data_IF_566820296168
#
_entry.id   IF_566820296168
#
_cell.length_a   1.000
_cell.length_b   1.000
_cell.length_c   1.000
_cell.angle_alpha   90.00
_cell.angle_beta   90.00
_cell.angle_gamma   90.00
#
_symmetry.space_group_name_H-M   'P 1'
#
loop_
_entity.id
_entity.type
_entity.pdbx_description
1 polymer ?
#
# COMPACT_ATOMS: atom_id res chain seq x y z
N UNK A 1 -10.78 -12.74 -44.63
CA UNK A 1 -11.58 -11.51 -44.22
C UNK A 1 -12.85 -11.12 -44.43
N UNK A 2 -13.83 -11.13 -43.49
CA UNK A 2 -15.41 -10.36 -44.04
C UNK A 2 -16.22 -9.10 -43.59
N UNK A 3 -15.29 -8.08 -42.80
CA UNK A 3 -16.17 -7.50 -42.53
C UNK A 3 -14.64 -6.69 -41.49
N UNK A 4 -14.05 -5.61 -41.92
CA UNK A 4 -13.51 -4.32 -41.63
C UNK A 4 -13.96 -2.97 -41.14
N UNK A 5 -14.23 -2.88 -39.42
CA UNK A 5 -14.79 -1.97 -38.92
C UNK A 5 -13.94 -0.61 -38.26
N UNK A 6 -14.20 0.59 -38.71
CA UNK A 6 -13.18 1.61 -37.56
C UNK A 6 -14.49 2.06 -36.36
N UNK A 7 -13.14 2.37 -35.27
CA UNK A 7 -13.98 2.67 -34.11
C UNK A 7 -14.46 3.90 -34.23
N UNK A 8 -16.12 3.84 -33.76
CA UNK A 8 -16.71 5.04 -33.74
C UNK A 8 -17.15 5.75 -32.16
N UNK A 9 -16.77 6.97 -31.85
CA UNK A 9 -16.86 7.50 -30.35
C UNK A 9 -18.52 7.43 -30.16
N UNK A 10 -18.67 7.16 -29.18
CA UNK A 10 -19.90 6.38 -28.52
C UNK A 10 -20.29 8.16 -27.70
N UNK A 11 -21.84 8.16 -28.03
CA UNK A 11 -22.50 9.27 -27.39
C UNK A 11 -22.12 9.29 -26.07
N UNK A 12 -22.08 10.31 -25.26
CA UNK A 12 -22.09 9.81 -23.56
C UNK A 12 -23.93 10.47 -23.61
N UNK A 13 -24.09 9.16 -23.13
CA UNK A 13 -25.79 9.59 -22.40
C UNK A 13 -26.09 8.48 -21.68
N UNK A 14 -27.29 8.73 -21.37
CA UNK A 14 -27.79 7.68 -20.32
C UNK A 14 -27.97 5.72 -20.73
N UNK A 15 -27.83 5.70 -22.15
CA UNK A 15 -27.74 4.44 -22.80
C UNK A 15 -26.33 4.26 -22.49
N UNK A 16 -25.41 4.65 -22.96
CA UNK A 16 -24.14 4.34 -22.70
C UNK A 16 -23.73 4.36 -21.09
N UNK A 17 -24.36 4.82 -19.84
CA UNK A 17 -25.07 4.88 -19.11
C UNK A 17 -24.81 3.04 -18.78
N UNK A 18 -26.03 3.36 -18.93
CA UNK A 18 -26.51 1.60 -18.76
C UNK A 18 -25.76 0.39 -19.26
N UNK A 19 -24.88 0.62 -19.94
CA UNK A 19 -23.87 -0.44 -20.67
C UNK A 19 -22.84 -0.48 -19.42
N UNK A 20 -22.87 0.55 -18.77
CA UNK A 20 -21.30 0.14 -17.45
C UNK A 20 -22.18 0.25 -16.11
N UNK A 21 -23.83 -0.36 -16.38
CA UNK A 21 -24.41 -1.08 -14.86
C UNK A 21 -25.15 0.63 -14.15
N UNK A 22 -24.69 1.55 -14.43
CA UNK A 22 -25.44 2.89 -13.78
C UNK A 22 -26.68 3.30 -14.12
N UNK A 23 -27.82 3.69 -13.80
CA UNK A 23 -29.19 3.58 -14.18
C UNK A 23 -29.51 5.21 -15.47
N UNK A 24 -28.33 6.38 -15.08
CA UNK A 24 -28.34 7.43 -15.95
C UNK A 24 -27.06 7.69 -16.24
N UNK A 25 -26.54 8.85 -16.70
CA UNK A 25 -25.25 9.69 -16.79
C UNK A 25 -24.57 9.97 -15.89
N UNK A 26 -25.97 10.80 -15.36
CA UNK A 26 -25.43 11.47 -13.70
C UNK A 26 -24.70 10.71 -12.38
N UNK A 27 -25.60 9.34 -12.60
CA UNK A 27 -25.32 8.20 -11.38
C UNK A 27 -23.53 7.63 -11.86
N UNK A 28 -23.88 7.35 -13.33
CA UNK A 28 -22.62 7.06 -13.79
C UNK A 28 -20.82 8.15 -13.20
N UNK A 29 -21.62 9.55 -13.82
CA UNK A 29 -20.09 9.97 -13.23
C UNK A 29 -21.02 10.14 -11.49
N UNK A 30 -21.03 10.43 -11.05
CA UNK A 30 -20.91 10.08 -9.43
C UNK A 30 -20.34 9.12 -8.88
N UNK A 31 -20.21 7.56 -9.23
CA UNK A 31 -19.31 6.47 -9.37
C UNK A 31 -17.71 6.65 -9.86
N UNK A 32 -18.32 7.54 -10.94
CA UNK A 32 -16.52 7.82 -11.79
C UNK A 32 -15.83 8.82 -10.61
N UNK A 33 -16.69 9.74 -10.11
CA UNK A 33 -16.05 10.95 -9.27
C UNK A 33 -15.75 9.86 -7.74
N UNK A 34 -16.68 9.32 -7.18
CA UNK A 34 -16.43 8.63 -5.69
C UNK A 34 -15.04 7.82 -6.40
N UNK A 35 -14.91 6.94 -7.14
CA UNK A 35 -14.09 6.13 -7.67
C UNK A 35 -12.37 7.55 -7.56
N UNK A 36 -12.27 8.45 -8.61
CA UNK A 36 -11.28 9.07 -8.85
C UNK A 36 -11.10 9.87 -7.36
N UNK A 37 -11.58 10.15 -6.44
CA UNK A 37 -11.61 10.74 -5.14
C UNK A 37 -10.94 9.85 -4.33
N UNK A 38 -11.33 8.84 -4.15
CA UNK A 38 -10.68 7.22 -3.68
C UNK A 38 -9.46 6.99 -3.96
N UNK A 39 -8.96 6.95 -5.42
CA UNK A 39 -7.96 7.22 -5.77
C UNK A 39 -6.90 8.44 -5.26
N UNK A 40 -7.61 9.48 -5.66
CA UNK A 40 -6.61 10.77 -5.19
C UNK A 40 -6.05 10.61 -4.24
N UNK A 41 -7.41 10.42 -2.99
CA UNK A 41 -7.04 10.35 -1.80
C UNK A 41 -5.89 9.11 -1.28
N UNK A 42 -5.75 7.99 -1.89
CA UNK A 42 -4.91 7.34 -1.80
C UNK A 42 -3.36 7.56 -1.92
N UNK A 43 -3.21 7.89 -3.30
CA UNK A 43 -2.05 8.77 -3.73
C UNK A 43 -1.87 9.71 -3.20
N UNK A 44 -2.16 10.98 -2.50
CA UNK A 44 -1.94 11.91 -1.46
C UNK A 44 -1.32 11.06 -0.41
N UNK A 45 -2.06 10.13 0.43
CA UNK A 45 -2.01 9.76 1.27
C UNK A 45 -0.93 8.82 1.44
N UNK A 46 -0.07 8.12 -0.04
CA UNK A 46 1.22 7.58 0.02
C UNK A 46 2.47 8.39 -0.16
N UNK A 47 1.96 9.66 -0.98
CA UNK A 47 3.55 10.83 -0.84
C UNK A 47 3.27 11.23 0.90
N UNK A 48 2.44 11.75 1.55
CA UNK A 48 2.33 12.43 3.00
C UNK A 48 3.05 11.42 3.78
N UNK A 49 2.88 9.86 3.64
CA UNK A 49 2.97 9.19 3.98
C UNK A 49 5.24 8.52 3.99
N UNK A 50 5.56 9.24 2.46
CA UNK A 50 6.60 9.03 2.17
C UNK A 50 7.81 9.72 2.99
N UNK A 51 7.24 11.35 2.55
CA UNK A 51 7.58 12.55 2.70
C UNK A 51 7.82 12.94 4.45
N UNK A 52 6.83 12.18 5.49
CA UNK A 52 6.69 11.99 6.87
C UNK A 52 8.26 10.85 6.95
N UNK A 53 8.20 9.89 6.64
CA UNK A 53 8.92 8.58 7.20
C UNK A 53 10.30 9.04 6.50
N UNK A 54 10.53 9.82 5.25
CA UNK A 54 11.62 10.36 4.83
C UNK A 54 12.23 11.64 5.80
N UNK A 55 11.41 12.28 6.55
CA UNK A 55 11.52 13.67 7.50
C UNK A 55 12.23 12.90 8.72
N UNK A 56 11.72 11.79 9.05
CA UNK A 56 11.91 11.22 10.41
C UNK A 56 13.50 10.60 10.36
N UNK A 57 13.66 9.77 9.42
CA UNK A 57 15.23 9.01 9.05
C UNK A 57 16.05 10.01 9.38
N UNK A 58 15.75 10.99 8.72
CA UNK A 58 16.78 12.40 8.61
C UNK A 58 16.77 13.10 9.93
N UNK A 59 16.10 12.65 11.20
CA UNK A 59 15.75 13.33 12.40
C UNK A 59 16.18 12.50 13.45
N UNK A 60 16.05 11.43 13.22
CA UNK A 60 16.31 10.44 14.22
C UNK A 60 17.37 9.33 13.98
N UNK A 61 18.01 8.89 14.90
CA UNK A 61 19.89 7.84 14.52
C UNK A 61 20.36 7.15 15.87
N UNK A 62 20.35 6.00 15.90
CA UNK A 62 20.45 5.45 16.78
C UNK A 62 21.10 3.79 16.17
N UNK A 63 21.21 3.33 17.08
CA UNK A 63 22.74 1.89 17.01
C UNK A 63 21.52 0.83 16.61
N UNK A 64 21.43 0.07 15.46
CA UNK A 64 20.36 -0.66 15.06
C UNK A 64 20.83 -2.57 15.51
N UNK A 65 20.49 -3.08 15.91
CA UNK A 65 20.08 -4.91 16.10
C UNK A 65 21.14 -5.30 15.18
N UNK A 66 22.09 -5.77 14.79
CA UNK A 66 22.60 -6.31 13.43
C UNK A 66 21.91 -7.30 13.10
N UNK A 67 21.09 -8.37 14.03
CA UNK A 67 20.17 -9.27 13.64
C UNK A 67 19.21 -8.82 13.30
N UNK A 68 18.92 -7.98 13.33
CA UNK A 68 17.35 -7.06 12.78
C UNK A 68 17.90 -6.53 11.04
N UNK A 69 18.94 -6.04 11.11
CA UNK A 69 19.68 -5.10 9.84
C UNK A 69 19.47 -6.73 8.89
N UNK A 70 20.23 -7.72 9.20
CA UNK A 70 20.58 -8.91 8.27
C UNK A 70 19.25 -9.55 7.86
N UNK A 71 18.33 -10.05 9.05
CA UNK A 71 17.46 -10.51 8.79
C UNK A 71 16.11 -9.91 7.67
N UNK A 72 16.36 -8.15 7.67
CA UNK A 72 15.69 -7.20 7.10
C UNK A 72 16.31 -7.66 5.33
N UNK A 73 17.56 -7.51 5.43
CA UNK A 73 18.38 -7.28 4.24
C UNK A 73 17.88 -8.75 3.49
N UNK A 74 18.17 -9.56 4.33
CA UNK A 74 17.56 -11.07 3.52
C UNK A 74 16.12 -10.61 2.96
N UNK A 75 15.06 -10.35 3.56
CA UNK A 75 13.72 -10.40 3.34
C UNK A 75 13.70 -8.99 2.00
N UNK A 76 14.58 -8.47 1.79
CA UNK A 76 14.46 -7.38 0.85
C UNK A 76 15.02 -7.54 -0.27
N UNK A 77 16.24 -8.75 0.05
CA UNK A 77 17.15 -9.29 -1.36
C UNK A 77 16.45 -10.43 -2.12
N UNK A 78 15.51 -11.12 -0.95
CA UNK A 78 14.60 -12.65 -1.54
C UNK A 78 13.16 -11.78 -1.91
N UNK A 79 12.91 -10.77 -1.91
CA UNK A 79 11.08 -10.04 -2.65
C UNK A 79 12.05 -9.51 -3.85
N UNK A 80 13.04 -8.68 -3.54
CA UNK A 80 13.53 -7.69 -5.53
C UNK A 80 14.46 -9.27 -5.63
N UNK A 81 14.71 -10.24 -5.76
CA UNK A 81 14.65 -11.45 -6.60
C UNK A 81 13.44 -12.02 -7.33
N UNK A 82 12.77 -12.45 -6.20
CA UNK A 82 11.51 -12.99 -7.23
C UNK A 82 10.70 -11.74 -7.91
N UNK A 83 11.22 -10.20 -7.93
CA UNK A 83 10.28 -9.56 -9.02
C UNK A 83 11.22 -9.51 -9.94
N UNK A 84 12.22 -9.93 -10.12
CA UNK A 84 13.32 -10.25 -11.45
C UNK A 84 13.13 -11.19 -12.01
N UNK A 85 12.69 -12.45 -11.31
CA UNK A 85 12.35 -14.04 -11.44
C UNK A 85 10.66 -14.33 -11.32
N UNK A 86 9.61 -13.51 -11.79
CA UNK A 86 8.24 -14.07 -11.61
C UNK A 86 8.05 -15.21 -12.30
N UNK A 87 8.47 -16.41 -12.78
CA UNK A 87 8.10 -17.54 -12.97
C UNK A 87 8.51 -18.50 -11.80
N UNK A 88 9.72 -17.95 -11.06
CA UNK A 88 10.01 -18.80 -9.54
C UNK A 88 8.91 -18.97 -9.09
N UNK A 89 7.71 -19.64 -8.74
CA UNK A 89 7.18 -19.64 -7.56
C UNK A 89 7.83 -20.79 -6.45
N UNK A 90 7.87 -19.99 -5.39
CA UNK A 90 7.86 -20.52 -4.33
C UNK A 90 9.67 -19.99 -3.77
N UNK A 91 9.93 -21.15 -2.49
CA UNK A 91 11.05 -20.89 -2.31
C UNK A 91 11.95 -22.23 -2.61
N UNK A 92 12.00 -22.60 -3.41
CA UNK A 92 12.66 -23.58 -4.30
C UNK A 92 14.35 -23.09 -5.30
N UNK A 93 14.62 -22.17 -4.70
CA UNK A 93 16.33 -21.66 -4.88
C UNK A 93 17.10 -21.81 -4.41
N UNK A 94 18.43 -21.21 -4.84
CA UNK A 94 19.76 -20.72 -3.70
C UNK A 94 19.52 -19.94 -3.22
N UNK A 95 20.18 -19.77 -2.00
CA UNK A 95 20.74 -18.93 -1.28
C UNK A 95 20.85 -17.73 -2.42
N UNK A 96 19.97 -16.68 -1.47
CA UNK A 96 20.24 -15.36 -2.41
C UNK A 96 20.85 -14.54 -1.34
N UNK A 97 22.12 -13.68 -1.77
CA UNK A 97 23.17 -12.72 -1.35
C UNK A 97 22.61 -11.51 -1.26
N UNK A 98 23.25 -11.51 -0.26
CA UNK A 98 22.88 -9.67 0.01
C UNK A 98 23.80 -8.69 -0.57
N UNK A 99 23.22 -7.87 -0.89
CA UNK A 99 24.32 -6.62 -1.66
C UNK A 99 24.07 -5.48 -0.30
N UNK A 100 24.71 -4.50 -0.58
CA UNK A 100 25.08 -3.49 0.53
C UNK A 100 24.07 -2.35 0.14
N UNK A 101 23.46 -2.81 -1.03
CA UNK A 101 21.72 -1.78 -1.04
C UNK A 101 20.75 -2.14 -0.28
N UNK A 102 20.75 -3.58 -0.56
CA UNK A 102 20.02 -4.76 0.54
C UNK A 102 19.97 -3.97 1.96
N UNK A 103 21.34 -4.20 2.41
CA UNK A 103 21.81 -3.65 3.94
C UNK A 103 21.06 -2.15 4.43
N UNK A 104 21.72 -1.26 3.20
CA UNK A 104 21.36 0.11 3.64
C UNK A 104 19.40 0.73 3.32
N UNK A 105 18.93 -0.12 2.29
CA UNK A 105 17.34 -0.33 2.47
C UNK A 105 17.24 -0.82 3.95
N UNK A 106 17.35 -1.85 4.49
CA UNK A 106 16.95 -2.85 5.62
C UNK A 106 17.54 -1.88 6.82
N UNK A 107 18.87 -0.98 6.78
CA UNK A 107 18.78 -0.36 8.11
C UNK A 107 17.49 0.95 8.36
N UNK A 108 17.44 1.60 7.11
CA UNK A 108 15.80 2.49 7.03
C UNK A 108 15.10 1.87 7.41
N UNK A 109 14.47 1.01 6.74
CA UNK A 109 13.23 0.23 7.09
C UNK A 109 13.40 -0.50 8.90
N UNK A 110 14.61 -1.08 9.43
CA UNK A 110 14.67 -1.40 10.73
C UNK A 110 14.21 0.12 11.35
N UNK A 111 15.02 1.02 11.12
CA UNK A 111 15.04 2.52 12.05
C UNK A 111 12.82 2.63 12.25
N UNK A 112 12.52 2.93 10.87
CA UNK A 112 11.53 3.28 11.13
C UNK A 112 10.64 2.37 11.63
N UNK A 113 10.44 1.25 11.05
CA UNK A 113 9.86 0.53 12.13
C UNK A 113 10.08 0.53 13.60
N UNK A 114 11.14 0.34 14.07
CA UNK A 114 11.52 0.22 15.72
C UNK A 114 10.68 1.80 16.18
N UNK A 115 10.83 2.82 15.42
CA UNK A 115 10.48 4.09 15.90
C UNK A 115 8.67 4.36 15.63
N UNK A 116 8.43 4.03 14.98
CA UNK A 116 6.98 3.83 14.69
C UNK A 116 6.36 2.86 15.26
N UNK A 117 6.86 1.85 16.13
CA UNK A 117 6.82 1.15 16.97
C UNK A 117 6.59 1.50 18.37
N UNK A 118 7.84 2.42 19.14
CA UNK A 118 8.29 3.00 20.36
C UNK A 118 7.06 4.39 20.39
N UNK A 119 6.56 4.99 19.02
CA UNK A 119 5.91 6.20 18.70
C UNK A 119 4.65 5.99 19.25
N UNK A 120 3.56 4.65 18.70
CA UNK A 120 2.54 4.16 18.48
C UNK A 120 2.37 3.34 20.20
N UNK A 121 3.14 2.78 20.81
CA UNK A 121 3.46 2.34 22.06
C UNK A 121 2.85 3.62 22.91
N UNK A 122 3.71 4.56 23.13
CA UNK A 122 3.47 5.83 23.65
C UNK A 122 2.49 6.43 23.33
N UNK A 123 1.73 6.35 22.46
CA UNK A 123 0.24 7.31 22.05
C UNK A 123 -0.43 6.43 22.44
N UNK A 124 -0.47 5.00 22.64
CA UNK A 124 -1.31 3.67 23.32
C UNK A 124 -2.30 3.49 22.02
N UNK A 125 -1.62 3.83 20.43
CA UNK A 125 -2.05 3.15 19.18
C UNK A 125 -2.66 2.18 19.24
N UNK A 126 -3.96 1.30 19.13
CA UNK A 126 -4.05 0.10 19.20
C UNK A 126 -4.93 -0.27 18.04
N UNK A 127 -4.83 -1.46 17.16
CA UNK A 127 -5.65 -1.66 15.82
C UNK A 127 -6.59 -2.47 16.50
N UNK A 128 -7.54 -2.34 16.43
CA UNK A 128 -9.40 -2.28 16.86
C UNK A 128 -9.24 -3.76 15.57
N UNK A 129 -10.27 -5.10 16.37
CA UNK A 129 -10.51 -6.12 16.27
C UNK A 129 -11.81 -5.79 14.86
N UNK A 130 -12.40 -4.39 14.77
CA UNK A 130 -13.22 -4.07 13.67
C UNK A 130 -12.55 -4.04 12.75
N UNK A 131 -11.12 -3.01 12.59
CA UNK A 131 -10.46 -2.53 11.66
C UNK A 131 -9.75 -3.72 10.68
N UNK A 132 -9.38 -4.73 11.56
CA UNK A 132 -8.93 -5.93 11.35
C UNK A 132 -9.91 -6.98 10.66
N UNK A 133 -11.21 -6.94 11.02
CA UNK A 133 -12.19 -7.64 10.49
C UNK A 133 -12.36 -7.22 8.89
N UNK A 134 -12.09 -5.65 9.22
CA UNK A 134 -12.44 -4.71 7.40
C UNK A 134 -11.23 -4.93 6.96
N UNK A 135 -10.03 -4.98 7.02
CA UNK A 135 -8.81 -5.40 6.24
C UNK A 135 -8.81 -6.89 5.74
N UNK A 136 -9.54 -8.12 6.68
CA UNK A 136 -9.66 -9.05 5.95
C UNK A 136 -11.02 -9.28 5.27
N UNK A 137 -11.86 -8.61 5.26
CA UNK A 137 -12.72 -8.76 4.16
C UNK A 137 -12.54 -7.99 2.79
N UNK A 138 -11.75 -6.95 3.19
CA UNK A 138 -11.02 -6.34 1.44
C UNK A 138 -10.17 -6.98 1.10
N UNK A 139 -9.21 -7.55 1.70
CA UNK A 139 -8.67 -8.79 1.11
C UNK A 139 -9.18 -10.15 0.48
N UNK A 140 -10.41 -10.17 1.23
CA UNK A 140 -11.04 -11.60 1.10
C UNK A 140 -12.25 -11.37 -0.52
N UNK A 141 -11.97 -9.96 -0.86
CA UNK A 141 -12.87 -10.01 -2.11
C UNK A 141 -12.05 -10.03 -3.38
N UNK A 142 -10.79 -10.23 -3.19
CA UNK A 142 -9.64 -10.50 -4.06
C UNK A 142 -9.67 -11.98 -4.77
N UNK A 143 -10.50 -13.02 -3.65
CA UNK A 143 -11.10 -14.15 -3.88
C UNK A 143 -12.16 -14.33 -4.04
N UNK A 144 -13.14 -14.33 -4.98
CA UNK A 144 -14.70 -14.66 -5.19
C UNK A 144 -14.93 -15.90 -4.93
N UNK A 145 -16.18 -16.02 -4.32
CA UNK A 145 -16.17 -17.42 -3.60
C UNK A 145 -15.72 -18.26 -2.87
N UNK A 146 -14.28 -17.61 -2.66
CA UNK A 146 -13.59 -18.31 -1.35
C UNK A 146 -13.57 -17.45 -0.08
N UNK A 147 -14.67 -16.75 -0.21
CA UNK A 147 -13.96 -15.55 0.74
C UNK A 147 -13.83 -16.26 2.28
N UNK A 148 -14.89 -16.72 2.66
CA UNK A 148 -14.83 -18.04 3.98
C UNK A 148 -13.49 -18.12 4.32
N UNK A 149 -13.41 -18.95 3.19
CA UNK A 149 -12.34 -19.62 3.62
C UNK A 149 -10.71 -19.32 3.57
N UNK A 150 -10.51 -18.13 2.96
CA UNK A 150 -9.69 -16.96 3.42
C UNK A 150 -10.02 -16.51 4.35
N UNK A 151 -11.30 -16.27 5.29
CA UNK A 151 -11.50 -15.89 6.54
C UNK A 151 -10.74 -16.49 7.27
N UNK A 152 -10.74 -18.05 7.38
CA UNK A 152 -10.87 -18.84 8.30
C UNK A 152 -9.41 -19.04 8.28
N UNK A 153 -8.48 -18.84 7.22
CA UNK A 153 -6.96 -19.11 7.09
C UNK A 153 -6.57 -18.08 7.37
N UNK A 154 -6.91 -16.56 7.65
CA UNK A 154 -6.37 -15.75 8.30
C UNK A 154 -6.46 -16.07 9.89
N UNK A 155 -7.90 -16.23 10.15
CA UNK A 155 -8.06 -16.47 11.66
C UNK A 155 -7.19 -17.83 12.26
N UNK A 156 -6.69 -18.27 11.63
CA UNK A 156 -6.04 -19.28 11.87
C UNK A 156 -4.44 -19.25 12.33
N UNK A 157 -3.84 -18.21 11.25
CA UNK A 157 -2.21 -18.02 10.82
C UNK A 157 -2.25 -16.67 11.64
N UNK A 158 -1.79 -16.65 12.72
CA UNK A 158 -0.98 -15.56 13.73
C UNK A 158 -0.09 -14.70 12.70
N UNK A 159 0.52 -15.03 11.93
CA UNK A 159 1.58 -14.63 10.95
C UNK A 159 1.05 -13.83 10.16
N UNK A 160 -0.07 -14.43 9.68
CA UNK A 160 -0.90 -13.51 8.69
C UNK A 160 -1.74 -12.42 9.52
N UNK A 161 -2.49 -12.49 10.13
CA UNK A 161 -2.99 -11.77 11.29
C UNK A 161 -1.81 -10.21 11.29
N UNK A 162 -0.77 -10.67 12.03
CA UNK A 162 0.30 -9.34 12.04
C UNK A 162 0.72 -8.98 10.55
N UNK A 163 0.62 -9.22 9.30
CA UNK A 163 0.99 -8.85 8.49
C UNK A 163 -0.39 -8.25 8.10
N UNK A 164 -1.49 -8.02 8.23
CA UNK A 164 -2.74 -7.63 8.04
C UNK A 164 -2.69 -6.59 9.30
N UNK A 165 -2.00 -6.50 10.26
CA UNK A 165 -1.94 -5.90 11.36
C UNK A 165 -1.01 -4.87 11.59
N UNK A 166 0.03 -4.62 11.21
CA UNK A 166 1.05 -4.15 10.43
C UNK A 166 0.83 -2.61 9.71
N UNK A 167 0.34 -2.79 8.18
CA UNK A 167 0.06 -1.52 7.68
C UNK A 167 -1.24 -0.77 8.15
N UNK A 168 -1.85 -1.27 9.35
CA UNK A 168 -3.31 -0.76 9.87
C UNK A 168 -2.20 0.35 11.17
N UNK A 169 -1.88 -0.70 11.72
CA UNK A 169 -1.00 0.15 12.62
C UNK A 169 -0.46 1.10 12.66
N UNK A 170 0.61 1.13 11.29
CA UNK A 170 1.52 2.06 11.03
C UNK A 170 0.71 3.60 10.22
N UNK A 171 0.17 2.99 9.74
CA UNK A 171 -0.67 4.32 9.32
C UNK A 171 -2.06 5.16 10.38
N UNK A 172 -2.25 4.28 11.49
CA UNK A 172 -2.65 5.03 12.76
C UNK A 172 -1.61 5.93 13.33
N UNK A 173 -0.40 4.91 13.56
CA UNK A 173 0.59 5.99 14.01
C UNK A 173 0.85 7.50 13.31
N UNK A 174 0.97 7.45 11.78
CA UNK A 174 1.06 8.57 10.92
C UNK A 174 0.14 8.90 11.06
N UNK A 175 -0.89 8.78 11.21
CA UNK A 175 -2.04 9.73 11.54
C UNK A 175 -2.24 10.70 12.57
N UNK A 176 -1.55 9.80 13.77
CA UNK A 176 -0.86 10.33 15.19
C UNK A 176 -0.01 11.69 15.21
N UNK A 177 0.71 11.46 14.41
CA UNK A 177 1.85 11.90 14.09
C UNK A 177 1.62 13.54 13.43
N UNK A 178 0.87 13.05 12.35
CA UNK A 178 0.30 14.27 11.22
C UNK A 178 -0.59 15.02 11.59
N UNK A 179 -1.57 14.69 13.00
CA UNK A 179 -2.33 15.32 14.09
C UNK A 179 -1.90 16.33 15.24
N UNK A 180 -0.49 15.86 15.03
CA UNK A 180 0.51 16.87 16.19
C UNK A 180 1.43 17.37 15.57
N UNK A 181 1.61 17.56 14.30
CA UNK A 181 2.77 17.97 13.15
C UNK A 181 2.02 19.80 12.75
N UNK A 182 2.83 20.48 12.21
CA UNK A 182 1.86 21.38 12.00
C UNK A 182 1.94 21.13 10.16
N UNK A 183 0.51 20.58 9.81
CA UNK A 183 0.61 20.53 8.34
C UNK A 183 -0.32 21.85 7.58
N UNK A 184 0.70 21.80 6.32
CA UNK A 184 -0.03 23.07 5.66
C UNK A 184 -0.41 22.59 3.99
N UNK A 185 -1.87 22.55 3.68
CA UNK A 185 -2.39 21.99 2.45
C UNK A 185 -1.55 23.20 1.21
N UNK A 186 -1.23 22.30 0.55
CA UNK A 186 -0.87 22.16 -1.14
C UNK A 186 -1.99 21.68 -2.21
N UNK A 187 -2.44 22.69 -2.92
CA UNK A 187 -3.48 22.21 -4.28
C UNK A 187 -2.13 22.07 -5.03
N UNK A 188 -2.30 21.01 -5.87
CA UNK A 188 -1.72 19.98 -6.61
C UNK A 188 -2.29 19.79 -7.63
N UNK A 189 -1.88 19.47 -9.36
CA UNK A 189 -2.66 19.06 -10.29
C UNK A 189 -2.52 17.41 -10.72
N UNK A 190 -2.75 17.09 -11.33
CA UNK A 190 -3.30 15.65 -11.64
C UNK A 190 -1.80 14.88 -11.80
N UNK A 191 -1.17 15.56 -12.57
CA UNK A 191 0.14 15.53 -13.56
C UNK A 191 0.71 15.77 -12.41
N UNK A 192 0.71 16.69 -11.57
CA UNK A 192 1.90 16.88 -10.07
C UNK A 192 1.34 15.73 -9.36
N UNK A 193 0.65 14.98 -9.05
CA UNK A 193 0.77 13.96 -8.11
C UNK A 193 0.82 12.66 -8.42
N UNK A 194 0.57 12.61 -10.48
CA UNK A 194 1.21 11.40 -10.74
C UNK A 194 2.10 10.87 -10.53
N UNK A 195 3.09 12.25 -11.08
CA UNK A 195 4.58 12.38 -10.54
C UNK A 195 5.20 11.90 -9.70
N UNK A 196 4.53 12.49 -8.56
CA UNK A 196 4.94 12.36 -6.94
C UNK A 196 4.69 11.11 -6.90
N UNK A 197 3.61 9.89 -7.21
CA UNK A 197 3.57 8.74 -7.12
C UNK A 197 4.56 7.95 -7.68
N UNK A 198 4.86 8.16 -9.28
CA UNK A 198 5.90 7.72 -9.84
C UNK A 198 7.09 7.65 -9.16
N UNK A 199 7.63 8.78 -8.78
CA UNK A 199 8.92 8.75 -8.00
C UNK A 199 9.00 8.18 -6.59
N UNK A 200 7.61 7.62 -6.04
CA UNK A 200 7.86 6.96 -4.68
C UNK A 200 8.44 5.10 -5.47
N UNK A 201 7.99 5.42 -6.91
CA UNK A 201 8.30 3.96 -7.18
C UNK A 201 9.65 3.39 -7.74
N UNK A 202 10.58 4.47 -8.03
CA UNK A 202 11.94 4.61 -8.85
C UNK A 202 12.75 4.51 -7.35
N UNK A 203 12.40 4.78 -6.10
CA UNK A 203 13.32 4.70 -4.93
C UNK A 203 13.09 3.56 -3.80
#
# INVERSE_FOLDING_TARGET
VKEVKAPNAAEIDDELAKKFGSDDLDALKGQITERLEAEYAGAARAVLKRALLDKLDTLVSFDLPPSLVEAEAKQIAHQLWHEDNPEVQGHDHGEIETTEEHTKLAERRVRLGLLLAELGQKAEVEVTDAEMTQAIMAQARQYPGQERQFFEFIQQNAQMQQQLRAPIFEDKVVDHIVGQAKVTEKEISKDELQKAVEELEEE
#
